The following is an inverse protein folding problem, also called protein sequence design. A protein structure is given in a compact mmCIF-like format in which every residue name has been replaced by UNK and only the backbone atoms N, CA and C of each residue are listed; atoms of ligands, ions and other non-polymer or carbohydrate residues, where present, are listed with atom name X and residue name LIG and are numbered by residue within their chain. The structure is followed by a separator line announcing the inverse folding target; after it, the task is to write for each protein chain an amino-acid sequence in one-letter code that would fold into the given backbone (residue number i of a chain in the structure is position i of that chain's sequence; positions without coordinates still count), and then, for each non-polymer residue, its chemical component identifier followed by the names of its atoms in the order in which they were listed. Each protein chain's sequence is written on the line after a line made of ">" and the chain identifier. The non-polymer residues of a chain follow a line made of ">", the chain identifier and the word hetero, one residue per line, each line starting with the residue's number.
data_IF_575882079750
#
_entry.id   IF_575882079750
#
_cell.length_a   1.000
_cell.length_b   1.000
_cell.length_c   1.000
_cell.angle_alpha   90.00
_cell.angle_beta   90.00
_cell.angle_gamma   90.00
#
_symmetry.space_group_name_H-M   'P 1'
#
loop_
_entity.id
_entity.type
_entity.pdbx_description
1 polymer ?
#
# COMPACT_ATOMS: atom_id res chain seq x y z
N UNK A 1 32.75 -19.18 39.89
CA UNK A 1 33.48 -18.79 38.67
C UNK A 1 32.34 -18.17 37.81
N UNK A 2 31.43 -17.87 38.06
CA UNK A 2 31.03 -16.34 38.22
C UNK A 2 31.80 -15.61 37.29
N UNK A 3 31.12 -15.14 36.01
CA UNK A 3 31.43 -13.63 35.48
C UNK A 3 29.95 -13.43 34.49
N UNK A 4 29.33 -12.73 35.16
CA UNK A 4 28.45 -11.12 35.08
C UNK A 4 27.50 -11.87 33.92
N UNK A 5 26.52 -12.65 33.80
CA UNK A 5 25.45 -12.09 33.21
C UNK A 5 25.01 -10.64 34.01
N UNK A 6 25.39 -8.73 32.96
CA UNK A 6 24.45 -8.11 33.39
C UNK A 6 23.36 -7.77 32.65
N UNK A 7 22.37 -8.28 33.60
CA UNK A 7 20.91 -8.22 33.71
C UNK A 7 20.72 -6.31 33.33
N UNK A 8 20.09 -6.38 31.92
CA UNK A 8 19.56 -5.22 31.21
C UNK A 8 17.94 -5.33 31.55
N UNK A 9 17.47 -5.07 32.49
CA UNK A 9 15.78 -4.76 32.73
C UNK A 9 15.48 -3.35 31.65
N UNK A 10 14.89 -4.00 30.47
CA UNK A 10 14.05 -3.00 29.91
C UNK A 10 13.14 -4.02 28.92
N UNK A 11 12.23 -4.33 29.58
CA UNK A 11 10.80 -3.02 29.54
C UNK A 11 10.41 -3.30 28.30
N UNK A 12 9.13 -4.18 28.66
CA UNK A 12 8.18 -4.79 27.79
C UNK A 12 7.27 -3.41 26.57
N UNK A 13 7.99 -3.24 25.55
CA UNK A 13 7.29 -1.92 24.64
C UNK A 13 6.58 -3.04 23.55
N UNK A 14 5.39 -3.80 24.29
CA UNK A 14 4.17 -3.86 23.91
C UNK A 14 3.24 -2.69 23.78
N UNK A 15 4.27 -1.67 22.18
CA UNK A 15 3.94 -0.55 21.72
C UNK A 15 1.81 -0.86 21.55
N UNK A 16 0.97 -1.10 22.48
CA UNK A 16 -0.59 -0.51 22.97
C UNK A 16 -0.80 0.61 22.04
N UNK A 17 -1.33 0.09 20.79
CA UNK A 17 -1.97 1.07 20.09
C UNK A 17 -2.97 1.95 21.09
N UNK A 18 -2.60 3.17 21.66
CA UNK A 18 -3.54 3.50 22.37
C UNK A 18 -4.93 4.33 21.68
N UNK A 19 -5.78 3.30 21.07
CA UNK A 19 -6.66 3.93 21.07
C UNK A 19 -7.29 4.60 22.58
N UNK A 20 -7.04 6.16 21.50
CA UNK A 20 -7.63 6.96 22.75
C UNK A 20 -8.89 7.37 22.99
N UNK A 21 -9.07 6.57 24.01
CA UNK A 21 -10.52 6.72 25.02
C UNK A 21 -10.08 8.02 25.28
N UNK A 22 -10.71 8.89 24.31
CA UNK A 22 -10.95 10.22 24.31
C UNK A 22 -11.81 9.99 25.80
N UNK A 23 -11.63 10.27 26.98
CA UNK A 23 -11.75 10.83 28.47
C UNK A 23 -12.55 11.43 27.92
N UNK A 24 -13.69 11.01 27.79
CA UNK A 24 -15.36 12.52 28.35
C UNK A 24 -14.99 12.90 29.21
N UNK A 25 -14.65 13.93 29.73
CA UNK A 25 -14.45 14.96 30.37
C UNK A 25 -15.62 14.80 30.75
N UNK A 26 -15.29 14.77 32.75
CA UNK A 26 -16.49 14.27 33.45
C UNK A 26 -17.91 14.90 32.98
N UNK A 27 -19.05 14.39 32.47
CA UNK A 27 -19.90 14.71 32.75
C UNK A 27 -20.40 16.04 33.46
N UNK A 28 -20.74 17.15 32.89
CA UNK A 28 -20.90 18.65 33.75
C UNK A 28 -21.83 18.58 34.65
N UNK A 29 -21.60 18.62 35.47
CA UNK A 29 -22.87 18.72 37.36
C UNK A 29 -23.99 19.73 36.12
N UNK A 30 -25.03 18.91 36.46
CA UNK A 30 -26.39 19.52 36.41
C UNK A 30 -26.68 20.61 36.26
N UNK A 31 -26.45 21.58 34.66
CA UNK A 31 -26.76 23.14 34.64
C UNK A 31 -27.84 23.40 34.34
N UNK A 32 -28.78 23.88 34.53
CA UNK A 32 -29.93 24.22 34.51
C UNK A 32 -29.66 24.93 32.67
N UNK A 33 -29.15 25.37 32.55
CA UNK A 33 -28.43 26.18 31.34
C UNK A 33 -28.54 25.22 30.18
N UNK A 34 -28.20 24.47 30.32
CA UNK A 34 -27.60 22.74 29.67
C UNK A 34 -28.77 22.12 29.43
N UNK A 35 -30.04 22.22 29.89
CA UNK A 35 -31.22 21.70 30.04
C UNK A 35 -31.84 21.69 28.08
N UNK A 36 -32.40 20.48 27.64
CA UNK A 36 -33.06 21.18 26.07
C UNK A 36 -33.39 22.35 25.56
N UNK A 37 -34.90 21.95 26.25
CA UNK A 37 -35.33 23.14 26.64
C UNK A 37 -34.78 24.79 26.29
N UNK A 38 -34.22 24.92 27.27
CA UNK A 38 -33.32 26.23 27.18
C UNK A 38 -32.05 26.61 26.14
N UNK A 39 -31.61 25.31 25.63
CA UNK A 39 -30.47 25.05 24.35
C UNK A 39 -31.51 25.42 23.12
N UNK A 40 -33.07 24.93 22.96
CA UNK A 40 -33.65 25.24 21.66
C UNK A 40 -33.94 26.36 21.62
N UNK A 41 -34.32 27.11 22.72
CA UNK A 41 -34.72 28.87 23.04
C UNK A 41 -33.91 29.73 22.55
N UNK A 42 -32.53 29.47 23.32
CA UNK A 42 -31.20 30.27 23.01
C UNK A 42 -30.77 30.01 21.54
N UNK A 43 -31.01 28.48 20.85
CA UNK A 43 -30.27 28.69 19.35
C UNK A 43 -31.22 28.63 18.29
N UNK A 44 -32.49 29.10 19.00
CA UNK A 44 -33.88 29.58 17.95
C UNK A 44 -34.19 27.77 17.38
N UNK A 45 -33.89 26.70 17.99
CA UNK A 45 -34.31 25.49 17.28
C UNK A 45 -35.44 25.19 17.58
N UNK A 46 -36.67 26.06 17.36
CA UNK A 46 -38.35 25.69 16.96
C UNK A 46 -38.93 23.98 17.31
N UNK A 47 -37.96 23.42 16.37
CA UNK A 47 -37.96 21.91 15.96
C UNK A 47 -37.57 20.85 17.20
N UNK A 48 -36.72 21.24 17.84
CA UNK A 48 -35.44 20.44 18.07
C UNK A 48 -34.92 19.59 17.62
N UNK A 49 -34.42 19.83 16.59
CA UNK A 49 -33.15 18.90 15.30
C UNK A 49 -32.24 19.43 14.99
N UNK A 50 -32.07 20.93 15.41
CA UNK A 50 -31.03 21.67 14.98
C UNK A 50 -29.48 21.72 16.46
N UNK A 51 -29.19 22.72 16.47
CA UNK A 51 -27.75 22.59 17.46
C UNK A 51 -28.28 21.89 18.74
N UNK A 52 -28.97 22.10 19.30
CA UNK A 52 -29.69 21.92 20.52
C UNK A 52 -29.76 20.75 21.22
N UNK A 53 -30.00 19.67 19.67
CA UNK A 53 -30.12 18.42 20.08
C UNK A 53 -28.37 17.49 19.57
N UNK A 54 -27.96 18.61 19.15
CA UNK A 54 -26.19 18.16 18.55
C UNK A 54 -25.58 17.76 19.76
N UNK A 55 -25.21 16.31 19.96
CA UNK A 55 -24.52 15.76 21.49
C UNK A 55 -22.79 16.45 20.96
N UNK A 56 -21.86 16.96 22.33
CA UNK A 56 -20.83 17.44 22.47
C UNK A 56 -19.94 15.98 21.52
N UNK A 57 -20.24 14.76 21.50
CA UNK A 57 -19.61 14.08 20.75
C UNK A 57 -19.76 14.08 19.27
N UNK A 58 -20.63 14.40 18.62
CA UNK A 58 -21.23 14.21 17.51
C UNK A 58 -20.48 16.05 17.17
N UNK A 59 -20.21 17.19 17.59
CA UNK A 59 -19.67 18.49 17.16
C UNK A 59 -18.55 18.24 17.39
N UNK A 60 -17.78 17.43 18.16
CA UNK A 60 -16.13 16.97 18.02
C UNK A 60 -15.73 16.15 16.94
N UNK A 61 -16.79 15.39 16.42
CA UNK A 61 -16.16 14.22 15.18
C UNK A 61 -15.62 15.25 13.97
N UNK A 62 -14.78 15.46 13.46
CA UNK A 62 -13.70 15.71 12.54
C UNK A 62 -13.62 14.29 11.93
N UNK A 63 -13.42 15.12 10.28
CA UNK A 63 -12.89 13.95 9.19
C UNK A 63 -11.61 13.26 8.90
N UNK A 64 -11.47 11.97 9.29
CA UNK A 64 -9.95 11.14 9.30
C UNK A 64 -9.11 11.96 8.71
N UNK A 65 -9.61 12.73 7.52
CA UNK A 65 -8.44 13.67 6.64
C UNK A 65 -8.41 14.85 7.22
N UNK A 66 -8.84 15.14 8.65
CA UNK A 66 -8.70 16.31 9.17
C UNK A 66 -6.87 16.49 9.26
N UNK A 67 -5.98 15.70 9.70
CA UNK A 67 -4.77 15.54 10.50
C UNK A 67 -3.78 15.64 9.31
N UNK A 68 -4.06 15.27 7.93
CA UNK A 68 -3.48 15.41 6.97
C UNK A 68 -2.47 16.66 6.81
N UNK A 69 -0.86 16.65 6.86
CA UNK A 69 -0.38 17.82 6.16
C UNK A 69 -0.50 18.28 4.79
N UNK A 70 -0.61 16.99 3.77
CA UNK A 70 -0.74 17.42 2.38
C UNK A 70 -1.86 16.07 1.30
N UNK A 71 -1.90 16.55 0.20
CA UNK A 71 -2.76 15.71 -0.38
C UNK A 71 -1.93 15.36 -1.94
N UNK A 72 -2.10 14.41 -2.27
CA UNK A 72 -1.46 14.07 -3.47
C UNK A 72 -2.61 13.33 -4.44
N UNK A 73 -2.54 13.42 -5.62
CA UNK A 73 -3.10 12.84 -6.40
C UNK A 73 -2.53 11.26 -7.22
N UNK A 74 -3.72 10.93 -7.31
CA UNK A 74 -2.59 9.16 -7.64
C UNK A 74 -3.91 8.28 -8.60
N UNK A 75 -3.69 7.28 -9.19
CA UNK A 75 -4.69 6.53 -9.48
C UNK A 75 -5.00 5.12 -9.14
N UNK A 76 -5.91 4.79 -8.94
CA UNK A 76 -6.12 3.24 -8.09
C UNK A 76 -5.44 2.45 -8.92
N UNK A 77 -4.86 1.63 -8.76
CA UNK A 77 -4.04 0.24 -9.32
C UNK A 77 -5.01 -1.00 -9.46
N UNK A 78 -5.77 -0.68 -8.95
CA UNK A 78 -7.04 -2.22 -8.58
C UNK A 78 -7.50 -3.05 -9.66
N UNK A 79 -8.69 -2.48 -10.76
CA UNK A 79 -9.28 -2.48 -11.64
C UNK A 79 -9.03 -1.74 -12.77
N UNK A 80 -9.35 -1.76 -14.48
CA UNK A 80 -9.19 -1.27 -15.30
C UNK A 80 -10.34 0.41 -15.25
N UNK A 81 -10.53 0.88 -14.24
CA UNK A 81 -11.54 2.11 -14.60
C UNK A 81 -10.87 3.04 -14.25
N UNK A 82 -9.19 2.53 -13.28
CA UNK A 82 -8.47 4.00 -13.34
C UNK A 82 -9.71 4.75 -12.66
N UNK A 83 -9.91 4.69 -11.32
CA UNK A 83 -10.10 5.95 -10.81
C UNK A 83 -9.59 6.81 -9.98
N UNK A 84 -9.39 7.96 -10.02
CA UNK A 84 -8.93 9.25 -9.77
C UNK A 84 -8.88 9.19 -8.18
N UNK A 85 -7.48 9.31 -7.32
CA UNK A 85 -7.76 9.03 -5.58
C UNK A 85 -6.93 10.71 -5.34
N UNK A 86 -7.55 10.99 -4.37
CA UNK A 86 -6.59 11.70 -3.61
C UNK A 86 -6.14 11.19 -2.21
N UNK A 87 -4.68 11.11 -1.94
CA UNK A 87 -3.73 10.48 -1.25
C UNK A 87 -3.31 11.16 -0.05
N UNK A 88 -4.18 11.29 1.09
CA UNK A 88 -3.79 12.07 2.56
C UNK A 88 -2.53 11.58 2.99
N UNK A 89 -1.66 12.33 3.59
CA UNK A 89 -0.82 12.20 3.74
C UNK A 89 -0.34 12.88 5.40
N UNK A 90 0.32 12.37 6.13
CA UNK A 90 0.98 12.48 7.47
C UNK A 90 2.20 12.60 7.72
N UNK A 91 3.27 12.99 8.12
CA UNK A 91 4.45 12.17 8.81
C UNK A 91 4.82 11.60 7.77
N UNK A 92 5.08 11.61 6.00
CA UNK A 92 5.63 10.97 5.48
C UNK A 92 4.33 9.47 5.10
N UNK A 93 3.28 9.00 5.78
CA UNK A 93 3.12 8.07 5.70
C UNK A 93 1.19 8.51 4.94
N UNK A 94 0.60 7.75 4.54
CA UNK A 94 -0.49 7.60 3.92
C UNK A 94 -1.54 7.24 5.18
N UNK A 95 -2.63 8.17 5.50
CA UNK A 95 -3.36 8.39 6.24
C UNK A 95 -5.39 7.81 5.90
N UNK A 96 -4.84 8.10 4.63
CA UNK A 96 -6.27 8.25 4.25
C UNK A 96 -6.59 8.03 2.75
N UNK A 97 -7.09 7.37 1.75
CA UNK A 97 -7.56 7.83 0.79
C UNK A 97 -9.19 7.51 0.22
N UNK A 98 -8.87 8.82 -0.35
CA UNK A 98 -10.50 8.91 -1.22
C UNK A 98 -10.65 9.23 -2.72
N UNK A 99 -11.81 8.71 -3.04
CA UNK A 99 -12.03 8.87 -4.61
C UNK A 99 -11.44 10.96 -4.97
N UNK A 100 -11.23 11.24 -6.29
CA UNK A 100 -10.99 12.64 -6.68
C UNK A 100 -12.48 13.06 -7.19
N UNK A 101 -12.80 14.11 -6.75
CA UNK A 101 -13.77 14.63 -7.12
C UNK A 101 -13.24 15.25 -8.57
N UNK A 102 -12.35 15.44 -9.18
CA UNK A 102 -11.86 16.11 -10.09
C UNK A 102 -11.58 15.16 -11.22
N UNK A 103 -11.63 13.67 -11.00
CA UNK A 103 -11.53 12.50 -11.99
C UNK A 103 -12.41 12.82 -13.40
N UNK A 104 -12.06 12.98 -14.14
CA UNK A 104 -13.39 13.23 -15.34
C UNK A 104 -13.70 11.16 -15.65
N UNK A 105 -13.08 10.62 -14.42
CA UNK A 105 -13.89 9.30 -14.92
C UNK A 105 -14.89 8.71 -14.02
N UNK A 106 -14.41 9.09 -12.29
CA UNK A 106 -14.95 8.91 -11.24
C UNK A 106 -15.54 9.48 -10.52
N UNK A 107 -14.94 10.92 -10.81
CA UNK A 107 -16.05 11.75 -10.14
C UNK A 107 -16.08 12.06 -9.08
N UNK A 108 -15.12 11.95 -8.09
CA UNK A 108 -14.94 11.19 -6.90
C UNK A 108 -15.61 10.22 -5.90
N UNK A 109 -15.84 9.07 -6.99
CA UNK A 109 -16.08 8.15 -6.71
C UNK A 109 -15.27 6.90 -5.96
N UNK A 110 -15.15 6.07 -5.41
CA UNK A 110 -13.91 5.16 -5.19
C UNK A 110 -14.67 3.91 -4.24
N UNK A 111 -14.29 2.60 -4.69
CA UNK A 111 -14.88 1.68 -4.37
C UNK A 111 -14.12 1.00 -3.16
N UNK A 112 -14.48 0.17 -2.48
CA UNK A 112 -13.96 -0.48 -1.03
C UNK A 112 -12.47 -0.98 -0.97
N UNK A 113 -12.20 -1.26 -2.21
CA UNK A 113 -11.11 -1.86 -2.54
C UNK A 113 -9.98 -0.58 -2.64
N UNK A 114 -10.26 0.52 -3.58
CA UNK A 114 -9.53 1.63 -3.88
C UNK A 114 -9.52 2.49 -2.20
N UNK A 115 -10.79 2.21 -1.72
CA UNK A 115 -10.29 3.49 -0.39
C UNK A 115 -9.39 2.86 0.48
N UNK A 116 -9.25 1.33 0.48
CA UNK A 116 -8.69 0.28 1.53
C UNK A 116 -7.39 0.06 1.01
N UNK A 117 -6.84 0.36 -0.26
CA UNK A 117 -5.35 0.30 -0.39
C UNK A 117 -4.37 0.93 0.36
N UNK A 118 -4.54 2.10 1.38
CA UNK A 118 -3.86 2.14 2.52
C UNK A 118 -3.11 1.15 3.02
N UNK A 119 -3.65 0.14 3.20
CA UNK A 119 -3.52 -1.18 3.98
C UNK A 119 -2.51 -1.78 3.57
N UNK A 120 -2.28 -1.18 2.32
CA UNK A 120 -1.62 -2.26 1.59
C UNK A 120 -0.05 -1.90 1.79
N UNK A 121 0.42 -0.37 1.51
CA UNK A 121 1.00 0.38 1.83
C UNK A 121 1.66 0.76 3.51
N UNK A 122 1.15 0.43 4.43
CA UNK A 122 1.14 0.43 5.79
C UNK A 122 1.05 -1.30 5.98
N UNK A 123 0.74 -2.10 5.08
CA UNK A 123 1.24 -3.01 6.04
C UNK A 123 2.03 -3.62 6.72
N UNK A 124 1.84 -4.18 8.29
CA UNK A 124 3.45 -4.46 9.00
C UNK A 124 4.07 -6.33 8.17
N UNK A 125 3.08 -6.67 7.16
CA UNK A 125 3.97 -8.11 6.96
C UNK A 125 4.16 -7.15 5.39
N UNK A 126 4.31 -6.69 5.11
CA UNK A 126 4.89 -5.68 3.56
C UNK A 126 6.16 -6.35 3.66
N UNK A 127 6.94 -7.23 2.62
CA UNK A 127 8.29 -7.46 2.68
C UNK A 127 9.02 -6.57 1.55
N UNK A 128 10.13 -6.26 2.99
CA UNK A 128 11.00 -4.89 2.51
C UNK A 128 12.43 -5.20 2.33
N UNK A 129 12.36 -6.58 2.72
CA UNK A 129 14.08 -7.25 2.62
C UNK A 129 14.18 -8.22 1.19
N UNK A 130 15.17 -8.40 0.70
CA UNK A 130 15.50 -9.32 -0.57
C UNK A 130 15.45 -10.59 0.30
N UNK A 131 14.68 -11.62 0.33
CA UNK A 131 14.81 -13.04 0.80
C UNK A 131 15.57 -14.08 -0.75
N UNK A 132 16.46 -14.27 0.23
CA UNK A 132 17.23 -15.89 -1.24
C UNK A 132 16.42 -16.93 -0.60
N UNK A 133 16.36 -18.27 -1.37
CA UNK A 133 16.05 -19.73 -0.83
C UNK A 133 16.89 -20.77 -1.58
N UNK A 134 18.05 -21.07 -1.25
CA UNK A 134 19.32 -21.96 -1.86
C UNK A 134 18.37 -23.38 -2.49
N UNK A 135 19.04 -23.51 -3.50
CA UNK A 135 18.38 -24.83 -4.19
C UNK A 135 18.04 -25.77 -3.40
N UNK A 136 16.59 -26.50 -3.29
CA UNK A 136 16.78 -27.33 -2.72
C UNK A 136 16.49 -27.15 -0.68
N UNK A 137 16.64 -26.13 -0.69
CA UNK A 137 16.62 -25.81 0.65
C UNK A 137 14.95 -25.47 0.89
N UNK A 138 14.51 -25.30 2.16
CA UNK A 138 12.94 -25.22 2.67
C UNK A 138 12.78 -23.69 3.30
N UNK A 139 14.33 -23.51 3.84
CA UNK A 139 14.17 -21.73 4.82
C UNK A 139 14.74 -20.51 3.66
N UNK A 140 13.95 -19.80 4.15
CA UNK A 140 14.99 -18.32 3.20
C UNK A 140 15.71 -17.38 4.01
N UNK A 141 16.72 -16.90 3.78
CA UNK A 141 17.42 -16.37 4.30
C UNK A 141 17.19 -15.04 3.47
N UNK A 142 17.81 -14.15 4.05
CA UNK A 142 18.02 -12.37 3.79
C UNK A 142 19.13 -12.11 3.53
N UNK A 143 19.24 -11.49 2.05
CA UNK A 143 20.72 -11.60 0.75
C UNK A 143 20.07 -9.88 0.76
N UNK A 144 21.91 -9.60 0.65
CA UNK A 144 21.74 -8.01 0.53
C UNK A 144 21.71 -7.53 -0.82
N UNK A 145 21.22 -6.52 -1.15
CA UNK A 145 20.53 -5.94 -2.48
C UNK A 145 21.74 -6.35 -3.65
N UNK A 146 22.96 -5.69 -3.30
CA UNK A 146 23.89 -5.87 -4.70
C UNK A 146 24.36 -7.19 -5.19
N UNK A 147 25.04 -8.11 -3.75
CA UNK A 147 25.01 -9.44 -3.83
C UNK A 147 23.93 -10.02 -5.07
N UNK A 148 22.28 -10.11 -4.34
CA UNK A 148 21.14 -9.92 -5.37
C UNK A 148 20.67 -9.83 -6.35
N UNK A 149 21.30 -8.91 -6.86
CA UNK A 149 21.44 -7.96 -8.03
C UNK A 149 22.74 -8.65 -9.55
N UNK A 150 23.95 -8.72 -8.27
CA UNK A 150 24.78 -9.56 -9.43
C UNK A 150 24.57 -11.08 -9.77
N UNK A 151 24.23 -11.69 -8.38
CA UNK A 151 23.82 -13.18 -8.55
C UNK A 151 22.28 -13.21 -9.79
N UNK A 152 21.07 -12.50 -9.79
CA UNK A 152 20.61 -12.54 -10.98
C UNK A 152 21.21 -11.91 -12.08
N UNK A 153 22.54 -11.22 -12.60
CA UNK A 153 22.67 -10.99 -13.39
C UNK A 153 23.34 -12.03 -14.20
N UNK A 154 24.38 -13.03 -13.33
CA UNK A 154 24.83 -14.17 -13.65
C UNK A 154 24.29 -15.27 -14.31
N UNK A 155 23.06 -15.39 -13.49
CA UNK A 155 22.19 -16.43 -13.44
C UNK A 155 21.43 -16.25 -14.71
N UNK A 156 20.67 -14.91 -15.21
CA UNK A 156 20.12 -14.60 -16.36
C UNK A 156 21.02 -15.10 -17.58
N UNK A 157 22.37 -14.09 -17.29
CA UNK A 157 23.36 -14.78 -18.59
C UNK A 157 23.63 -16.34 -18.59
N UNK A 158 23.45 -16.61 -17.80
CA UNK A 158 23.95 -18.31 -18.09
C UNK A 158 22.63 -18.84 -18.53
N UNK A 159 21.39 -18.54 -17.52
CA UNK A 159 20.40 -19.20 -18.66
C UNK A 159 19.98 -18.56 -20.06
N UNK A 160 20.44 -17.79 -20.52
CA UNK A 160 20.15 -17.26 -21.64
C UNK A 160 21.37 -17.99 -22.81
N UNK A 161 22.22 -18.32 -22.60
CA UNK A 161 23.63 -18.82 -23.14
C UNK A 161 23.12 -20.28 -23.27
N UNK A 162 22.56 -20.99 -22.43
CA UNK A 162 22.30 -22.48 -22.23
C UNK A 162 21.19 -22.82 -23.28
N UNK A 163 19.84 -21.59 -23.34
CA UNK A 163 18.89 -22.12 -23.95
C UNK A 163 18.78 -21.14 -25.23
N UNK A 164 20.06 -20.61 -25.88
CA UNK A 164 20.26 -19.68 -27.05
C UNK A 164 20.36 -20.86 -27.97
N UNK A 165 19.89 -20.48 -28.91
CA UNK A 165 18.87 -21.56 -30.65
C UNK A 165 19.55 -20.03 -31.94
N UNK A 166 20.50 -20.48 -32.30
CA UNK A 166 21.11 -19.60 -33.19
C UNK A 166 20.12 -19.85 -34.93
N UNK A 167 19.68 -21.14 -34.84
CA UNK A 167 18.69 -22.26 -36.43
C UNK A 167 18.09 -22.85 -35.30
N UNK A 168 17.26 -23.26 -36.33
CA UNK A 168 16.02 -24.31 -36.06
C UNK A 168 16.67 -25.48 -36.91
N UNK A 169 15.82 -26.69 -37.12
CA UNK A 169 16.12 -27.77 -37.20
C UNK A 169 16.02 -27.88 -38.96
N UNK A 170 15.48 -26.73 -39.72
CA UNK A 170 15.30 -26.39 -41.29
C UNK A 170 16.75 -25.64 -41.43
N UNK A 171 17.29 -25.51 -40.66
CA UNK A 171 18.92 -24.10 -40.55
C UNK A 171 17.96 -22.46 -40.76
N UNK A 172 16.84 -22.48 -40.62
CA UNK A 172 16.56 -20.94 -40.80
C UNK A 172 16.97 -20.12 -39.44
N UNK A 173 17.31 -19.20 -39.51
CA UNK A 173 17.70 -17.98 -38.61
C UNK A 173 16.79 -18.15 -37.38
N UNK A 174 16.96 -18.38 -36.02
CA UNK A 174 16.23 -17.70 -34.89
C UNK A 174 16.58 -16.90 -34.21
N UNK A 175 18.26 -17.21 -33.67
CA UNK A 175 18.54 -15.89 -32.57
C UNK A 175 17.77 -15.53 -31.68
N UNK A 176 17.03 -16.69 -30.84
CA UNK A 176 16.41 -16.44 -29.35
C UNK A 176 16.92 -17.19 -28.37
N UNK A 177 16.16 -17.47 -27.23
CA UNK A 177 16.10 -18.13 -25.91
C UNK A 177 15.21 -18.80 -25.71
N UNK A 178 14.80 -19.94 -25.28
CA UNK A 178 14.00 -20.93 -24.70
C UNK A 178 14.47 -20.69 -22.92
N UNK A 179 15.73 -20.32 -22.75
CA UNK A 179 16.28 -20.43 -21.30
C UNK A 179 15.50 -19.66 -20.37
N UNK A 180 14.49 -18.58 -21.19
CA UNK A 180 14.06 -17.20 -20.07
C UNK A 180 12.66 -17.15 -20.67
N UNK A 181 12.04 -17.40 -19.32
CA UNK A 181 10.37 -16.94 -19.40
C UNK A 181 10.37 -15.29 -18.74
N UNK A 182 9.06 -15.18 -18.68
CA UNK A 182 8.86 -13.52 -17.96
C UNK A 182 7.00 -13.89 -17.96
N UNK A 183 6.95 -13.30 -16.56
CA UNK A 183 5.27 -13.54 -16.04
C UNK A 183 5.16 -12.24 -15.38
N UNK A 184 4.84 -11.01 -16.60
CA UNK A 184 4.40 -9.66 -15.68
C UNK A 184 3.06 -9.54 -14.50
N UNK A 185 3.48 -8.63 -13.71
CA UNK A 185 2.02 -8.15 -13.65
C UNK A 185 1.01 -7.44 -14.16
N UNK A 186 -0.63 -7.46 -14.04
CA UNK A 186 -1.22 -6.23 -14.19
C UNK A 186 -1.05 -5.26 -13.68
N UNK A 187 -1.18 -5.37 -12.72
CA UNK A 187 -0.55 -3.35 -11.94
C UNK A 187 0.83 -2.86 -11.79
N UNK A 188 1.51 -3.56 -12.87
CA UNK A 188 2.29 -2.97 -13.28
C UNK A 188 2.24 -1.46 -14.06
N UNK A 189 2.93 -0.55 -14.05
CA UNK A 189 2.85 0.85 -14.95
C UNK A 189 3.55 0.28 -16.14
N UNK A 190 3.04 1.51 -17.37
CA UNK A 190 3.16 1.16 -18.52
C UNK A 190 4.93 1.22 -19.46
N UNK A 191 5.40 2.32 -18.41
CA UNK A 191 7.13 2.26 -18.28
C UNK A 191 7.94 1.61 -17.73
N UNK A 192 7.51 0.41 -16.67
CA UNK A 192 7.53 -0.40 -16.37
C UNK A 192 7.43 -1.74 -17.53
N UNK A 193 6.19 -2.04 -17.74
CA UNK A 193 6.03 -3.18 -18.37
C UNK A 193 6.98 -2.66 -20.32
N UNK A 194 7.36 -1.48 -20.55
CA UNK A 194 7.90 -1.37 -21.51
C UNK A 194 9.48 -1.64 -21.58
N UNK A 195 10.13 -1.20 -20.34
CA UNK A 195 10.83 -1.90 -19.56
C UNK A 195 11.70 -3.12 -19.62
N UNK A 196 10.92 -3.87 -19.32
CA UNK A 196 10.38 -5.70 -19.71
C UNK A 196 10.72 -6.10 -20.50
N UNK A 197 9.57 -5.14 -21.27
CA UNK A 197 9.19 -6.01 -22.78
C UNK A 197 10.94 -5.76 -23.36
N UNK A 198 11.33 -4.56 -23.53
CA UNK A 198 12.99 -3.81 -24.62
C UNK A 198 13.37 -4.67 -23.83
N UNK A 199 13.65 -5.76 -22.42
CA UNK A 199 15.29 -5.88 -21.78
C UNK A 199 14.66 -7.69 -22.35
N UNK A 200 13.86 -8.02 -22.08
CA UNK A 200 13.57 -9.63 -22.55
C UNK A 200 13.62 -9.57 -23.93
N UNK A 201 13.12 -8.90 -25.33
CA UNK A 201 13.27 -8.99 -26.34
C UNK A 201 14.79 -8.82 -26.39
N UNK A 202 15.47 -7.97 -26.09
CA UNK A 202 16.90 -7.77 -26.34
C UNK A 202 17.72 -8.85 -26.07
N UNK A 203 17.31 -9.67 -24.56
CA UNK A 203 17.95 -10.83 -24.46
C UNK A 203 17.48 -12.15 -25.58
N UNK A 204 16.21 -12.00 -26.45
CA UNK A 204 16.20 -12.61 -27.53
C UNK A 204 14.78 -13.97 -26.69
N UNK A 205 14.58 -13.45 -26.04
CA UNK A 205 13.60 -14.28 -24.97
C UNK A 205 12.14 -14.07 -25.57
N UNK A 206 11.48 -15.33 -25.95
CA UNK A 206 9.82 -15.68 -26.60
C UNK A 206 8.94 -15.62 -25.72
N UNK A 207 9.14 -15.92 -24.59
CA UNK A 207 8.20 -16.28 -23.49
C UNK A 207 8.03 -15.37 -22.58
N UNK A 208 7.15 -14.21 -22.88
CA UNK A 208 6.69 -12.92 -22.23
C UNK A 208 5.50 -12.85 -21.65
N UNK A 209 4.68 -13.00 -21.13
CA UNK A 209 3.51 -13.30 -20.51
C UNK A 209 3.28 -12.03 -19.79
N UNK A 210 1.83 -11.91 -19.67
CA UNK A 210 1.42 -10.76 -18.35
C UNK A 210 0.24 -11.36 -17.93
N UNK A 211 0.21 -11.49 -16.75
CA UNK A 211 -0.98 -11.63 -15.77
C UNK A 211 -2.41 -11.61 -16.24
N UNK A 212 -2.82 -10.43 -17.06
CA UNK A 212 -4.02 -10.05 -18.18
C UNK A 212 -4.31 -11.25 -18.69
N UNK A 213 -3.67 -11.77 -19.31
CA UNK A 213 -3.56 -13.04 -20.31
C UNK A 213 -4.25 -14.38 -19.91
N UNK A 214 -3.90 -14.52 -18.48
CA UNK A 214 -4.34 -15.78 -17.66
C UNK A 214 -5.85 -15.82 -17.17
#
# INVERSE_FOLDING_TARGET
>A
MESGWLSVHGGDDASTVARGVVRLGSVPAFSPLEWPVFRQLRSGDVFGRGPAVTSAKTRAIEPRTATADRVVQSVCPFCAVGCGQKVYVKDERVVQIEGDPDSPISRGRLCPKGASSEQLVNNPLRQTTIRYRAPYATEWQDLDRDTAIDMIADRFLEARRRGWQDHDDEGRPLRRTMGIASLGGATLDNEENYLIKKLFTAAGAIQIENQARI
#
